data_IF_470498154328
#
_entry.id   IF_470498154328
#
_cell.length_a   1.000
_cell.length_b   1.000
_cell.length_c   1.000
_cell.angle_alpha   90.00
_cell.angle_beta   90.00
_cell.angle_gamma   90.00
#
_symmetry.space_group_name_H-M   'P 1'
#
loop_
_entity.id
_entity.type
_entity.pdbx_description
1 polymer ?
#
# COMPACT_ATOMS: atom_id res chain seq x y z
N UNK A 1 29.79 30.69 10.21
CA UNK A 1 29.32 29.07 10.91
C UNK A 1 28.18 28.43 11.07
N UNK A 2 27.75 29.18 12.37
CA UNK A 2 26.35 29.06 13.03
C UNK A 2 25.26 29.13 11.97
N UNK A 3 25.18 29.79 10.72
CA UNK A 3 23.79 30.38 10.28
C UNK A 3 23.99 29.18 9.08
N UNK A 4 25.30 28.06 8.54
CA UNK A 4 24.97 27.33 7.88
C UNK A 4 24.78 25.53 8.02
N UNK A 5 25.02 25.91 9.68
CA UNK A 5 24.26 24.48 10.69
C UNK A 5 22.60 24.47 10.51
N UNK A 6 22.04 26.21 11.06
CA UNK A 6 20.57 25.97 10.72
C UNK A 6 20.30 25.97 9.23
N UNK A 7 20.76 25.74 8.51
CA UNK A 7 20.01 26.03 7.00
C UNK A 7 20.71 24.28 6.78
N UNK A 8 21.81 23.77 7.36
CA UNK A 8 21.46 22.36 6.99
C UNK A 8 20.47 21.80 7.97
N UNK A 9 19.80 22.02 9.13
CA UNK A 9 19.59 21.51 10.09
C UNK A 9 17.73 21.69 9.07
N UNK A 10 17.36 22.67 8.55
CA UNK A 10 16.20 23.09 8.00
C UNK A 10 16.06 22.47 7.05
N UNK A 11 17.28 22.07 6.23
CA UNK A 11 16.88 21.32 4.60
C UNK A 11 16.65 19.28 5.55
N UNK A 12 17.78 19.01 6.37
CA UNK A 12 16.87 17.81 6.43
C UNK A 12 15.66 17.17 7.23
N UNK A 13 15.00 18.99 7.91
CA UNK A 13 13.50 18.63 8.47
C UNK A 13 12.84 18.45 7.28
N UNK A 14 12.67 19.38 5.87
CA UNK A 14 12.11 19.58 4.95
C UNK A 14 12.10 17.97 4.35
N UNK A 15 13.42 17.47 4.02
CA UNK A 15 13.42 16.37 3.39
C UNK A 15 12.74 15.28 3.76
N UNK A 16 12.33 15.38 5.20
CA UNK A 16 11.35 14.06 5.98
C UNK A 16 10.42 14.03 5.01
N UNK A 17 9.71 15.44 5.55
CA UNK A 17 7.94 15.19 5.38
C UNK A 17 7.96 15.38 4.08
N UNK A 18 8.61 15.28 2.51
CA UNK A 18 8.55 15.49 1.37
C UNK A 18 8.46 14.28 0.46
N UNK A 19 8.41 12.62 1.35
CA UNK A 19 8.76 11.30 1.22
C UNK A 19 7.05 11.10 1.20
N UNK A 20 6.13 11.57 1.48
CA UNK A 20 4.61 11.06 2.12
C UNK A 20 3.51 11.88 1.12
N UNK A 21 2.62 10.79 0.72
CA UNK A 21 1.94 11.92 -0.66
C UNK A 21 0.27 11.29 0.11
N UNK A 22 -0.72 12.02 -0.09
CA UNK A 22 -1.78 12.16 1.04
C UNK A 22 -2.34 11.24 0.88
N UNK A 23 -2.18 10.04 -0.58
CA UNK A 23 -2.79 9.10 -0.88
C UNK A 23 -2.00 7.59 0.31
N UNK A 24 -0.80 7.73 0.69
CA UNK A 24 -0.34 6.74 2.07
C UNK A 24 -1.02 7.24 3.01
N UNK A 25 -1.55 8.03 3.39
CA UNK A 25 -2.80 7.98 4.61
C UNK A 25 -4.26 7.30 4.69
N UNK A 26 -5.12 7.43 5.40
CA UNK A 26 -6.28 6.62 5.56
C UNK A 26 -7.03 7.62 7.15
N UNK A 27 -7.81 7.86 6.75
CA UNK A 27 -8.71 8.03 8.05
C UNK A 27 -10.35 7.93 8.14
N UNK A 28 -10.21 7.76 9.49
CA UNK A 28 -11.35 6.98 10.06
C UNK A 28 -13.17 7.53 9.16
N UNK A 29 -13.09 8.97 9.31
CA UNK A 29 -14.24 9.52 8.95
C UNK A 29 -13.23 10.85 8.79
N UNK A 30 -14.12 11.74 7.91
CA UNK A 30 -14.06 13.03 7.47
C UNK A 30 -13.53 14.19 8.56
N UNK A 31 -12.02 14.97 8.08
CA UNK A 31 -11.92 15.77 9.52
C UNK A 31 -10.94 15.02 10.77
N UNK A 32 -11.09 13.70 10.52
CA UNK A 32 -10.45 12.95 11.28
C UNK A 32 -9.00 12.86 11.52
N UNK A 33 -8.16 12.33 12.26
CA UNK A 33 -6.47 11.87 12.49
C UNK A 33 -6.51 11.25 11.04
N UNK A 34 -5.60 11.25 10.61
CA UNK A 34 -4.22 10.77 9.38
C UNK A 34 -3.64 9.89 9.56
N UNK A 35 -3.67 8.87 9.21
CA UNK A 35 -2.88 7.81 9.80
C UNK A 35 -2.11 6.97 8.21
N UNK A 36 -0.56 6.83 8.59
CA UNK A 36 -0.14 5.88 7.72
C UNK A 36 -1.04 5.00 7.53
N UNK A 37 -0.44 4.04 6.21
CA UNK A 37 -1.23 3.12 5.85
C UNK A 37 0.28 1.68 5.73
N UNK A 38 -0.10 0.55 6.24
CA UNK A 38 0.99 0.13 6.38
C UNK A 38 1.42 -1.18 5.06
N UNK A 39 2.20 -0.81 4.75
CA UNK A 39 3.22 -1.67 3.59
C UNK A 39 2.96 -2.79 3.32
N UNK A 40 2.10 -3.75 2.50
CA UNK A 40 2.04 -4.69 2.32
C UNK A 40 2.60 -4.96 0.99
N UNK A 41 3.43 -6.31 0.72
CA UNK A 41 4.33 -6.60 -0.41
C UNK A 41 3.58 -8.09 -0.65
N UNK A 42 3.21 -8.15 -2.72
CA UNK A 42 2.42 -9.40 -3.35
C UNK A 42 3.28 -9.72 -3.96
N UNK A 43 3.75 -11.08 -4.17
CA UNK A 43 4.82 -11.32 -5.03
C UNK A 43 3.38 -12.04 -6.21
N UNK A 44 3.36 -11.64 -7.20
CA UNK A 44 2.81 -12.25 -8.57
C UNK A 44 3.72 -13.38 -9.59
N UNK A 45 3.17 -14.51 -9.75
CA UNK A 45 4.09 -15.77 -10.56
C UNK A 45 2.98 -16.03 -11.39
N UNK A 46 3.28 -15.92 -13.07
CA UNK A 46 2.69 -16.22 -13.72
C UNK A 46 2.77 -17.58 -13.78
N UNK A 47 3.17 -18.55 -13.48
CA UNK A 47 3.59 -19.65 -13.73
C UNK A 47 2.09 -20.40 -12.69
N UNK A 48 1.43 -19.53 -11.85
CA UNK A 48 0.46 -20.39 -10.98
C UNK A 48 -0.87 -20.27 -11.35
N UNK A 49 -1.75 -21.30 -11.69
CA UNK A 49 -2.57 -21.50 -12.52
C UNK A 49 -4.19 -20.33 -11.73
N UNK A 50 -3.67 -20.07 -10.24
CA UNK A 50 -4.54 -19.04 -9.71
C UNK A 50 -4.23 -17.60 -10.21
N UNK A 51 -3.26 -17.48 -10.60
CA UNK A 51 -2.80 -16.10 -11.23
C UNK A 51 -3.50 -15.88 -12.03
N UNK A 52 -3.63 -14.45 -12.93
CA UNK A 52 -3.97 -13.82 -13.84
C UNK A 52 -3.36 -12.39 -14.27
N UNK A 53 -2.61 -11.91 -15.55
CA UNK A 53 -2.23 -10.82 -15.77
C UNK A 53 -3.20 -10.00 -16.87
N UNK A 54 -4.27 -9.47 -16.55
CA UNK A 54 -4.95 -8.73 -17.95
C UNK A 54 -4.37 -7.40 -17.88
N UNK A 55 -4.13 -6.85 -19.22
CA UNK A 55 -3.57 -5.35 -19.59
C UNK A 55 -4.72 -4.61 -20.13
N UNK A 56 -5.25 -3.64 -20.19
CA UNK A 56 -6.53 -2.88 -20.91
C UNK A 56 -5.94 -1.17 -20.90
N UNK A 57 -5.63 -0.97 -22.03
CA UNK A 57 -4.76 0.56 -22.24
C UNK A 57 -3.69 0.57 -21.04
N UNK A 58 -3.96 1.85 -20.41
CA UNK A 58 -3.28 1.89 -19.14
C UNK A 58 -3.05 0.88 -18.13
N UNK A 59 -4.20 0.33 -18.01
CA UNK A 59 -4.56 -0.49 -17.16
C UNK A 59 -4.11 -1.62 -16.70
N UNK A 60 -3.39 -2.24 -15.61
CA UNK A 60 -3.30 -3.90 -15.42
C UNK A 60 -4.01 -4.25 -14.26
N UNK A 61 -4.36 -5.29 -14.60
CA UNK A 61 -5.30 -5.91 -13.37
C UNK A 61 -4.85 -7.36 -12.98
N UNK A 62 -3.93 -7.26 -11.71
CA UNK A 62 -3.35 -8.62 -11.31
C UNK A 62 -4.34 -9.13 -10.56
N UNK A 63 -5.03 -10.38 -11.13
CA UNK A 63 -5.58 -11.71 -10.07
C UNK A 63 -4.55 -12.41 -9.46
N UNK A 64 -4.74 -12.30 -7.99
CA UNK A 64 -3.40 -13.31 -7.24
C UNK A 64 -4.09 -13.88 -6.81
N UNK A 65 -4.83 -15.35 -6.60
CA UNK A 65 -5.40 -16.11 -6.04
C UNK A 65 -6.76 -15.78 -5.98
N UNK A 66 -7.78 -15.22 -5.08
CA UNK A 66 -9.15 -14.53 -4.79
C UNK A 66 -9.22 -13.03 -5.14
N UNK A 67 -7.89 -12.92 -5.14
CA UNK A 67 -7.87 -10.90 -4.67
C UNK A 67 -7.62 -10.08 -6.13
N UNK A 68 -7.77 -9.64 -6.29
CA UNK A 68 -7.55 -8.19 -7.46
C UNK A 68 -7.14 -6.72 -7.43
N UNK A 69 -6.22 -6.95 -7.95
CA UNK A 69 -5.15 -5.76 -7.51
C UNK A 69 -5.26 -4.50 -8.78
N UNK A 70 -5.27 -3.46 -9.05
CA UNK A 70 -5.57 -2.78 -10.25
C UNK A 70 -4.13 -2.08 -10.23
N UNK A 71 -3.46 -1.81 -11.17
CA UNK A 71 -2.80 -0.44 -11.39
C UNK A 71 -2.95 0.67 -12.44
N UNK A 72 -3.09 1.86 -12.18
CA UNK A 72 -3.32 2.69 -13.43
C UNK A 72 -2.13 3.31 -13.84
N UNK A 73 -1.73 3.16 -14.60
CA UNK A 73 -0.42 3.96 -14.90
C UNK A 73 -0.26 5.98 -14.89
N UNK A 74 -1.49 6.50 -14.85
CA UNK A 74 -1.81 7.78 -14.86
C UNK A 74 -1.78 7.90 -13.45
N UNK A 75 -2.69 6.90 -12.40
CA UNK A 75 -2.39 7.12 -11.19
C UNK A 75 -2.00 6.83 -10.22
N UNK A 76 -0.91 5.48 -10.53
CA UNK A 76 -0.56 4.48 -9.79
C UNK A 76 1.52 4.59 -10.19
N UNK A 77 2.16 4.32 -9.24
CA UNK A 77 3.36 4.71 -9.49
C UNK A 77 4.16 3.13 -9.83
N UNK A 78 5.07 2.75 -10.70
CA UNK A 78 5.99 1.55 -10.85
C UNK A 78 7.03 1.57 -11.03
N UNK A 79 7.93 0.98 -10.54
CA UNK A 79 9.35 1.22 -10.12
C UNK A 79 10.16 -0.40 -10.51
N UNK A 80 11.28 -0.20 -10.67
CA UNK A 80 12.29 -1.21 -10.70
C UNK A 80 13.40 -1.45 -10.10
N UNK A 81 13.26 -2.07 -9.61
CA UNK A 81 14.58 -3.40 -8.66
C UNK A 81 15.34 -4.04 -8.73
N UNK A 82 16.11 -4.70 -8.19
CA UNK A 82 16.78 -5.70 -7.83
C UNK A 82 15.99 -6.39 -7.46
N UNK A 83 16.34 -7.90 -7.80
CA UNK A 83 15.75 -9.02 -6.84
C UNK A 83 16.66 -8.87 -5.77
N UNK A 84 17.11 -8.73 -4.92
CA UNK A 84 17.82 -8.37 -3.81
C UNK A 84 17.04 -7.50 -2.63
N UNK A 85 16.15 -7.12 -3.33
CA UNK A 85 14.57 -6.46 -2.28
C UNK A 85 14.01 -7.59 -1.79
N UNK A 86 13.43 -8.62 -2.38
CA UNK A 86 13.26 -9.50 -2.04
C UNK A 86 13.93 -10.34 -0.45
N UNK A 87 14.83 -9.66 0.02
CA UNK A 87 15.61 -10.04 0.98
C UNK A 87 15.09 -9.51 2.57
N UNK A 88 15.04 -8.10 2.00
CA UNK A 88 14.29 -6.53 2.56
C UNK A 88 12.94 -6.92 3.47
N UNK A 89 12.14 -7.35 2.31
CA UNK A 89 10.87 -6.89 2.63
C UNK A 89 10.12 -8.58 3.24
N UNK A 90 8.95 -8.42 3.73
CA UNK A 90 8.10 -9.49 4.24
C UNK A 90 7.11 -9.81 3.07
N UNK A 91 7.18 -11.03 2.19
CA UNK A 91 6.06 -11.03 1.35
C UNK A 91 4.81 -11.66 1.98
N UNK A 92 3.05 -11.36 1.81
CA UNK A 92 2.31 -11.11 2.53
C UNK A 92 1.44 -12.38 1.81
N UNK A 93 0.72 -13.42 2.01
CA UNK A 93 -0.25 -13.91 1.86
C UNK A 93 -1.83 -13.37 1.46
N UNK A 94 -1.44 -13.60 0.04
CA UNK A 94 -2.49 -12.32 -0.70
C UNK A 94 -3.95 -12.92 -0.40
N UNK A 95 -4.51 -14.12 0.00
CA UNK A 95 -5.70 -15.17 0.73
C UNK A 95 -5.96 -14.55 1.85
N UNK A 96 -4.91 -13.53 2.22
CA UNK A 96 -5.04 -13.43 4.02
C UNK A 96 -5.44 -11.78 3.80
N UNK A 97 -5.31 -10.94 2.72
CA UNK A 97 -5.33 -9.39 3.16
C UNK A 97 -6.36 -8.57 3.58
N UNK A 98 -7.02 -9.44 3.04
CA UNK A 98 -8.51 -8.87 3.31
C UNK A 98 -9.17 -9.01 4.65
N UNK A 99 -8.65 -10.32 5.81
CA UNK A 99 -8.38 -10.74 7.00
C UNK A 99 -7.96 -9.86 7.89
N UNK A 100 -6.96 -9.73 6.93
CA UNK A 100 -5.64 -9.03 7.91
C UNK A 100 -6.37 -7.43 7.91
N UNK A 101 -6.96 -6.97 7.14
CA UNK A 101 -7.35 -5.62 6.94
C UNK A 101 -8.51 -5.18 7.82
N UNK A 102 -9.63 -6.02 7.76
CA UNK A 102 -10.64 -6.24 8.78
C UNK A 102 -10.10 -6.22 10.58
N UNK A 103 -8.35 -7.17 10.73
CA UNK A 103 -8.34 -7.57 11.97
C UNK A 103 -7.76 -5.73 12.44
N UNK A 104 -6.61 -5.65 11.38
CA UNK A 104 -6.44 -4.16 11.60
C UNK A 104 -7.17 -2.96 11.97
N UNK A 105 -8.08 -3.37 11.01
CA UNK A 105 -9.45 -1.98 11.20
C UNK A 105 -9.82 -2.04 12.95
N UNK A 106 -10.46 -3.29 12.87
CA UNK A 106 -10.83 -3.40 14.52
C UNK A 106 -9.96 -3.19 15.54
N UNK A 107 -8.54 -3.33 15.78
CA UNK A 107 -7.53 -3.34 16.60
C UNK A 107 -7.26 -1.72 17.00
N UNK A 108 -7.30 -1.00 15.40
CA UNK A 108 -6.94 0.90 15.14
C UNK A 108 -8.03 1.69 15.37
N UNK A 109 -9.30 0.80 14.81
CA UNK A 109 -10.69 1.80 15.92
C UNK A 109 -10.29 1.49 17.20
N UNK A 110 -10.07 0.62 17.69
CA UNK A 110 -10.86 0.31 19.38
C UNK A 110 -9.47 1.01 20.23
N UNK A 111 -8.06 1.69 19.52
CA UNK A 111 -7.28 2.96 19.97
C UNK A 111 -8.05 4.17 19.83
N UNK A 112 -8.79 4.35 18.18
CA UNK A 112 -9.02 5.47 18.03
C UNK A 112 -10.12 5.89 19.55
N UNK A 113 -11.48 5.08 19.40
CA UNK A 113 -12.12 4.78 20.06
C UNK A 113 -12.29 5.76 21.47
N UNK A 114 -11.04 4.63 22.14
CA UNK A 114 -10.24 4.82 23.28
C UNK A 114 -9.85 6.57 23.56
N UNK A 115 -9.16 6.85 22.73
CA UNK A 115 -8.78 7.74 23.32
C UNK A 115 -8.77 9.12 22.75
N UNK A 116 -10.02 9.19 21.72
CA UNK A 116 -11.01 10.49 21.30
C UNK A 116 -12.42 10.28 21.81
N UNK A 117 -12.72 9.28 22.19
CA UNK A 117 -14.37 9.46 22.97
C UNK A 117 -15.28 9.43 21.91
N UNK A 118 -14.96 9.12 20.87
CA UNK A 118 -15.52 8.48 19.39
C UNK A 118 -16.48 7.27 19.38
N UNK A 119 -17.41 7.31 18.70
CA UNK A 119 -17.69 5.88 17.96
C UNK A 119 -17.67 5.94 16.53
N UNK A 120 -16.71 4.99 16.10
CA UNK A 120 -16.40 4.82 14.63
C UNK A 120 -17.56 4.20 14.23
N UNK A 121 -17.82 4.20 12.96
CA UNK A 121 -18.75 2.84 12.17
C UNK A 121 -17.70 2.31 11.27
N UNK A 122 -18.20 0.80 10.78
CA UNK A 122 -16.91 0.77 9.61
C UNK A 122 -17.09 1.29 8.28
N UNK A 123 -15.77 1.47 8.11
CA UNK A 123 -15.42 2.25 7.15
C UNK A 123 -16.40 2.22 5.94
N UNK A 124 -17.57 3.20 5.12
CA UNK A 124 -18.23 2.78 4.36
C UNK A 124 -17.09 2.91 2.73
N UNK A 125 -15.93 3.12 2.89
CA UNK A 125 -14.88 2.54 1.13
C UNK A 125 -14.15 1.22 1.97
N UNK A 126 -14.69 0.57 2.72
CA UNK A 126 -14.65 -0.93 2.50
C UNK A 126 -12.92 -1.12 3.04
N UNK A 127 -12.85 -2.12 3.26
CA UNK A 127 -11.17 -2.79 3.73
C UNK A 127 -10.42 -2.56 3.64
N UNK A 128 -10.39 -2.37 2.03
CA UNK A 128 -9.07 -2.47 0.64
C UNK A 128 -8.56 -0.90 1.00
N UNK A 129 -8.65 0.08 1.86
CA UNK A 129 -8.00 1.67 1.86
C UNK A 129 -7.42 1.61 3.10
N UNK A 130 -7.06 0.70 3.97
CA UNK A 130 -6.23 0.39 5.19
C UNK A 130 -4.73 0.42 5.05
N UNK A 131 -4.62 -0.64 3.68
CA UNK A 131 -3.09 -0.67 3.16
C UNK A 131 -2.50 -0.32 1.61
N UNK A 132 -1.23 0.05 1.70
CA UNK A 132 -0.22 0.30 0.45
C UNK A 132 0.02 -0.67 -0.16
N UNK A 133 -0.21 -1.47 -1.15
CA UNK A 133 -0.20 -2.32 -1.30
C UNK A 133 0.77 -2.06 -2.62
N UNK A 134 1.70 -3.54 -2.69
CA UNK A 134 2.52 -3.24 -4.20
C UNK A 134 2.61 -4.72 -4.52
N UNK A 135 2.75 -5.05 -5.68
CA UNK A 135 2.41 -5.98 -6.55
C UNK A 135 3.99 -6.17 -6.97
N UNK A 136 4.60 -7.18 -6.70
CA UNK A 136 6.52 -7.28 -7.43
C UNK A 136 5.82 -8.22 -8.51
N UNK A 137 6.53 -8.14 -9.69
CA UNK A 137 6.69 -9.14 -10.84
C UNK A 137 8.02 -9.26 -11.28
N UNK A 138 8.12 -10.53 -11.28
CA UNK A 138 9.41 -10.79 -11.77
C UNK A 138 9.30 -10.87 -13.44
N UNK A 139 10.16 -10.18 -13.98
CA UNK A 139 10.61 -10.25 -15.36
C UNK A 139 11.50 -10.37 -15.90
N UNK A 140 13.11 -10.76 -15.21
CA UNK A 140 14.02 -11.27 -15.63
C UNK A 140 14.74 -11.88 -14.00
N UNK A 141 15.46 -12.81 -14.42
CA UNK A 141 16.00 -13.66 -13.09
C UNK A 141 16.81 -12.66 -11.89
N UNK A 142 17.31 -11.48 -12.51
CA UNK A 142 17.90 -10.04 -11.58
C UNK A 142 17.16 -9.14 -11.54
N UNK A 143 15.84 -8.88 -11.83
CA UNK A 143 14.81 -7.77 -12.49
C UNK A 143 13.67 -8.03 -11.87
N UNK A 144 12.71 -7.08 -10.80
CA UNK A 144 12.02 -6.93 -10.28
C UNK A 144 10.91 -5.84 -10.87
N UNK A 145 9.99 -5.92 -11.11
CA UNK A 145 9.08 -4.69 -11.19
C UNK A 145 8.19 -4.53 -10.17
N UNK A 146 7.73 -3.60 -9.09
CA UNK A 146 7.48 -2.98 -8.26
C UNK A 146 5.88 -1.80 -8.88
N UNK A 147 5.12 -2.78 -8.42
CA UNK A 147 3.43 -1.95 -8.81
C UNK A 147 2.98 -1.34 -7.53
N UNK A 148 2.74 -0.26 -7.46
CA UNK A 148 2.11 0.35 -6.40
C UNK A 148 0.17 -0.12 -6.86
N UNK A 149 -0.43 -0.74 -6.24
CA UNK A 149 -1.76 -0.60 -6.86
C UNK A 149 -2.94 -0.67 -6.04
N UNK A 150 -3.82 -0.40 -6.82
CA UNK A 150 -5.09 -0.66 -5.59
C UNK A 150 -5.55 -1.34 -5.36
N UNK A 151 -6.41 -1.71 -4.29
CA UNK A 151 -7.13 -3.19 -3.93
C UNK A 151 -8.16 -3.54 -4.36
N UNK A 152 -8.77 -4.11 -5.25
CA UNK A 152 -10.31 -3.96 -5.22
C UNK A 152 -10.74 -5.36 -4.52
N UNK A 153 -12.22 -4.53 -4.15
CA UNK A 153 -13.24 -5.74 -3.65
C UNK A 153 -13.23 -6.95 -4.15
N UNK A 154 -13.02 -8.31 -4.03
CA UNK A 154 -13.33 -9.35 -5.06
C UNK A 154 -15.35 -9.70 -5.22
N UNK A 155 -15.81 -8.70 -4.38
CA UNK A 155 -17.47 -8.43 -4.64
C UNK A 155 -17.68 -8.07 -5.84
N UNK A 156 -17.99 -8.90 -6.78
CA UNK A 156 -18.84 -8.92 -7.88
C UNK A 156 -19.71 -10.36 -7.65
#
# INVERSE_FOLDING_TARGET
MKKYIYLLMLLVINSITAQTKPTDYFSFYKGGERYLKPIKYVMFDSSKNDNSKTEYKQIIYFQIKQQLFKFDAKNNSSDTCSVDILKKISLENPAELENDAIAFFKNKKKEVESKNKVKLLYPPGGYNSFFKIYVLEKVKSNKIIKYEVNFQDSSF
#
